data_IF_820424603172
#
_entry.id   IF_820424603172
#
_cell.length_a   1.000
_cell.length_b   1.000
_cell.length_c   1.000
_cell.angle_alpha   90.00
_cell.angle_beta   90.00
_cell.angle_gamma   90.00
#
_symmetry.space_group_name_H-M   'P 1'
#
loop_
_entity.id
_entity.type
_entity.pdbx_description
1 polymer ?
#
# COMPACT_ATOMS: atom_id res chain seq x y z
N UNK A 1 8.44 -9.16 -3.80
CA UNK A 1 6.98 -9.39 -4.27
C UNK A 1 5.87 -8.56 -4.45
N UNK A 2 5.34 -7.59 -4.16
CA UNK A 2 3.86 -6.49 -4.46
C UNK A 2 4.39 -5.52 -5.83
N UNK A 3 6.04 -5.85 -6.66
CA UNK A 3 5.58 -5.79 -7.81
C UNK A 3 4.85 -6.42 -9.19
N UNK A 4 4.06 -7.34 -8.25
CA UNK A 4 3.75 -8.01 -9.22
C UNK A 4 2.27 -7.82 -8.99
N UNK A 5 1.47 -7.58 -10.24
CA UNK A 5 0.11 -6.82 -10.43
C UNK A 5 -0.55 -7.98 -9.58
N UNK A 6 -0.83 -9.21 -10.00
CA UNK A 6 -1.58 -10.24 -9.27
C UNK A 6 -1.43 -10.69 -7.58
N UNK A 7 -0.37 -10.01 -6.91
CA UNK A 7 0.03 -9.93 -5.95
C UNK A 7 -0.49 -8.40 -5.27
N UNK A 8 -0.26 -7.71 -6.10
CA UNK A 8 -0.53 -6.14 -5.47
C UNK A 8 -2.05 -6.16 -5.55
N UNK A 9 -2.66 -6.82 -6.64
CA UNK A 9 -4.37 -6.99 -6.58
C UNK A 9 -4.71 -7.61 -5.43
N UNK A 10 -4.81 -8.80 -5.29
CA UNK A 10 -4.48 -9.54 -3.73
C UNK A 10 -4.67 -8.85 -2.59
N UNK A 11 -3.53 -8.02 -2.67
CA UNK A 11 -3.70 -7.02 -1.52
C UNK A 11 -4.65 -5.95 -1.07
N UNK A 12 -4.59 -5.36 -2.25
CA UNK A 12 -5.62 -4.24 -2.56
C UNK A 12 -7.51 -4.77 -2.03
N UNK A 13 -7.59 -5.90 -2.79
CA UNK A 13 -8.97 -6.41 -2.72
C UNK A 13 -9.01 -6.90 -1.08
N UNK A 14 -8.67 -7.57 -0.55
CA UNK A 14 -8.48 -8.21 1.05
C UNK A 14 -8.33 -6.88 1.59
N UNK A 15 -7.44 -5.92 0.91
CA UNK A 15 -7.66 -4.42 2.61
C UNK A 15 -8.63 -3.89 2.41
N UNK A 16 -9.20 -3.67 1.16
CA UNK A 16 -10.62 -2.84 1.10
C UNK A 16 -11.67 -3.18 0.59
N UNK A 17 -11.61 -4.82 1.48
CA UNK A 17 -12.69 -5.59 1.07
C UNK A 17 -14.02 -5.75 -0.19
N UNK A 18 -12.75 -5.18 -1.40
CA UNK A 18 -13.23 -5.12 -2.57
C UNK A 18 -12.86 -5.63 -4.29
N UNK A 19 -13.67 -6.68 -4.26
CA UNK A 19 -13.15 -7.92 -5.29
C UNK A 19 -13.30 -7.32 -6.47
N UNK A 20 -14.04 -6.01 -6.86
CA UNK A 20 -13.72 -5.07 -7.92
C UNK A 20 -12.64 -4.88 -8.90
N UNK A 21 -11.84 -4.87 -8.07
CA UNK A 21 -10.23 -4.22 -8.06
C UNK A 21 -9.58 -4.88 -9.24
N UNK A 22 -9.20 -3.84 -10.05
CA UNK A 22 -8.18 -5.54 -11.38
C UNK A 22 -7.22 -3.91 -11.09
N UNK A 23 -6.06 -4.54 -10.98
CA UNK A 23 -4.58 -3.90 -11.04
C UNK A 23 -4.06 -3.59 -12.75
N UNK A 24 -3.82 -2.28 -13.06
CA UNK A 24 -3.52 -2.34 -13.96
C UNK A 24 -2.28 -2.04 -14.41
N UNK A 25 -1.68 -1.28 -12.94
CA UNK A 25 -0.30 -1.46 -13.19
C UNK A 25 0.23 -1.00 -11.48
N UNK A 26 1.58 -1.60 -11.33
CA UNK A 26 2.60 -1.66 -10.12
C UNK A 26 3.29 -0.96 -10.57
N UNK A 27 4.09 0.15 -9.51
CA UNK A 27 5.41 0.69 -9.36
C UNK A 27 6.13 0.52 -7.99
N UNK A 28 7.13 -0.15 -7.89
CA UNK A 28 8.17 0.16 -6.57
C UNK A 28 9.05 1.07 -6.52
N UNK A 29 9.25 1.18 -5.12
CA UNK A 29 10.07 2.29 -4.91
C UNK A 29 10.31 3.40 -5.51
N UNK A 30 8.79 4.04 -6.28
CA UNK A 30 8.12 5.21 -6.97
C UNK A 30 8.66 6.25 -6.50
N UNK A 31 10.12 7.26 -6.89
CA UNK A 31 9.95 8.50 -6.56
C UNK A 31 9.26 9.47 -6.98
N UNK A 32 8.55 10.19 -5.81
CA UNK A 32 7.79 11.58 -6.73
C UNK A 32 8.47 12.53 -5.97
N UNK A 33 8.48 13.23 -7.20
CA UNK A 33 9.26 14.95 -6.94
C UNK A 33 8.45 15.40 -6.32
N UNK A 34 8.95 16.09 -5.92
CA UNK A 34 8.76 17.91 -5.05
C UNK A 34 9.80 18.79 -5.87
N UNK A 35 9.34 19.92 -6.44
CA UNK A 35 10.43 20.86 -7.18
C UNK A 35 10.89 21.62 -5.84
N UNK A 36 9.91 22.10 -4.81
CA UNK A 36 9.83 23.49 -4.23
C UNK A 36 10.13 22.84 -2.62
N UNK A 37 10.25 21.21 -2.14
CA UNK A 37 10.44 20.79 -0.97
C UNK A 37 10.67 19.13 -0.92
N UNK A 38 10.42 18.61 0.04
CA UNK A 38 10.52 17.41 0.51
C UNK A 38 10.05 16.22 -0.57
N UNK A 39 10.70 15.45 -1.51
CA UNK A 39 10.28 14.67 -2.40
C UNK A 39 10.07 13.33 -1.51
N UNK A 40 9.20 12.15 -1.96
CA UNK A 40 9.11 11.16 -0.94
C UNK A 40 9.27 9.70 -2.32
N UNK A 41 10.00 8.90 -1.28
CA UNK A 41 9.85 7.49 -2.42
C UNK A 41 8.70 6.76 -1.73
N UNK A 42 8.05 6.20 -2.86
CA UNK A 42 6.70 5.11 -1.84
C UNK A 42 7.11 4.09 -2.24
N UNK A 43 6.42 2.64 -1.25
CA UNK A 43 6.99 2.00 -1.54
C UNK A 43 6.38 0.94 -2.69
N UNK A 44 4.97 1.11 -2.63
CA UNK A 44 4.40 0.15 -3.99
C UNK A 44 3.23 1.26 -4.29
N UNK A 45 3.15 2.15 -5.79
CA UNK A 45 2.15 2.43 -6.00
C UNK A 45 1.52 1.79 -6.89
N UNK A 46 0.31 1.33 -7.20
CA UNK A 46 -0.62 1.14 -7.99
C UNK A 46 -1.81 1.80 -8.24
N UNK A 47 -2.30 1.64 -9.82
CA UNK A 47 -3.40 1.88 -10.31
C UNK A 47 -4.55 0.70 -10.83
N UNK A 48 -5.16 0.98 -10.86
CA UNK A 48 -6.58 -0.11 -10.97
C UNK A 48 -7.51 0.65 -12.30
N UNK A 49 -8.07 -0.06 -12.73
CA UNK A 49 -9.27 -0.04 -14.11
C UNK A 49 -10.28 0.77 -13.66
N UNK A 50 -9.91 2.11 -12.86
CA UNK A 50 -10.84 2.65 -12.65
C UNK A 50 -9.88 3.96 -11.96
N UNK A 51 -8.64 3.89 -12.41
CA UNK A 51 -7.57 5.08 -12.37
C UNK A 51 -7.80 5.31 -10.62
N UNK A 52 -8.18 4.37 -9.76
CA UNK A 52 -8.01 4.93 -8.45
C UNK A 52 -6.33 4.45 -7.56
N UNK A 53 -6.10 5.18 -7.24
CA UNK A 53 -4.55 5.78 -7.18
C UNK A 53 -4.52 5.02 -5.64
N UNK A 54 -3.43 3.94 -5.49
CA UNK A 54 -3.06 3.42 -4.49
C UNK A 54 -1.72 3.57 -4.02
N UNK A 55 -1.01 3.93 -2.95
CA UNK A 55 0.09 3.89 -2.08
C UNK A 55 -0.09 2.77 -1.43
N UNK A 56 0.72 2.12 -0.81
CA UNK A 56 1.06 1.00 -0.06
C UNK A 56 2.32 0.98 0.81
N UNK A 57 2.48 1.36 1.88
CA UNK A 57 3.66 1.63 2.54
C UNK A 57 4.14 0.59 3.94
N UNK A 58 5.08 0.19 4.18
CA UNK A 58 5.01 -1.55 5.01
C UNK A 58 6.07 -0.39 6.05
N UNK A 59 5.81 -0.52 7.46
CA UNK A 59 6.39 0.11 8.03
C UNK A 59 6.64 -0.78 9.26
N UNK A 60 8.18 -1.09 9.24
CA UNK A 60 8.95 -1.77 10.86
C UNK A 60 8.60 -1.05 11.93
N UNK A 61 8.49 0.28 12.01
CA UNK A 61 9.00 1.33 12.96
C UNK A 61 7.66 2.22 12.37
N UNK A 62 7.31 2.57 14.24
CA UNK A 62 6.14 3.88 14.25
C UNK A 62 6.56 4.89 14.13
N UNK A 63 7.91 5.46 13.57
CA UNK A 63 8.32 6.98 13.16
C UNK A 63 8.14 7.17 11.34
N UNK A 64 7.67 5.66 11.26
CA UNK A 64 7.36 6.03 9.74
C UNK A 64 5.97 6.36 9.46
N UNK A 65 4.87 5.51 9.89
CA UNK A 65 3.64 5.95 9.85
C UNK A 65 2.97 6.79 10.61
N UNK A 66 3.52 8.02 10.83
CA UNK A 66 2.90 9.03 11.46
C UNK A 66 1.88 9.93 10.19
N UNK A 67 0.31 10.11 10.73
CA UNK A 67 -0.31 10.98 9.97
C UNK A 67 -0.03 11.86 9.29
N UNK A 68 0.88 13.05 9.45
CA UNK A 68 1.25 13.95 8.54
C UNK A 68 2.03 13.21 6.94
N UNK A 69 2.61 12.24 7.34
CA UNK A 69 3.35 11.50 6.51
C UNK A 69 2.18 11.11 5.38
N UNK A 70 1.06 10.47 6.14
CA UNK A 70 -0.02 10.00 5.57
C UNK A 70 -0.50 11.19 4.12
N UNK A 71 -0.86 12.22 5.18
CA UNK A 71 -1.39 13.70 4.67
C UNK A 71 -0.52 13.44 2.97
N UNK A 72 0.85 13.73 3.49
CA UNK A 72 2.30 14.80 2.74
C UNK A 72 2.20 13.61 1.82
N UNK A 73 2.08 12.17 1.67
CA UNK A 73 2.40 11.32 0.62
C UNK A 73 0.85 11.59 -0.55
N UNK A 74 -0.58 11.96 0.46
CA UNK A 74 -2.03 11.74 -0.34
C UNK A 74 -1.32 12.88 -1.19
N UNK A 75 -0.98 14.20 -0.78
CA UNK A 75 -1.15 15.76 -1.37
C UNK A 75 0.51 15.84 -2.36
N UNK A 76 1.32 15.01 -2.54
CA UNK A 76 2.15 14.71 -3.43
C UNK A 76 2.11 13.82 -5.02
N UNK A 77 1.10 12.97 -4.36
CA UNK A 77 0.19 11.93 -5.26
C UNK A 77 -0.53 12.86 -6.08
N UNK A 78 -1.38 13.33 -5.82
CA UNK A 78 -2.45 14.53 -6.44
C UNK A 78 -1.58 15.30 -7.36
N UNK A 79 -0.64 16.21 -6.60
CA UNK A 79 0.35 17.08 -7.11
C UNK A 79 1.03 16.56 -8.13
N UNK A 80 1.32 15.36 -8.54
CA UNK A 80 1.95 14.44 -9.45
C UNK A 80 1.08 13.91 -10.51
N UNK A 81 -0.32 13.60 -10.41
CA UNK A 81 -1.41 12.80 -11.64
C UNK A 81 -2.17 13.88 -11.86
N UNK A 82 -1.75 15.72 -11.57
CA UNK A 82 -2.35 16.42 -12.34
C UNK A 82 -1.46 17.24 -13.05
N UNK A 83 -1.71 18.38 -14.39
CA UNK A 83 -1.55 18.77 -15.14
C UNK A 83 -2.05 20.40 -14.98
N UNK A 84 -0.79 20.85 -16.00
CA UNK A 84 -1.62 23.10 -15.56
C UNK A 84 -2.94 22.72 -16.68
N UNK A 85 -3.73 23.31 -15.85
CA UNK A 85 -5.51 23.07 -16.59
C UNK A 85 -6.23 22.30 -16.30
N UNK A 86 -6.02 21.51 -15.55
CA UNK A 86 -6.85 20.15 -15.78
C UNK A 86 -8.27 20.51 -14.56
N UNK A 87 -8.90 20.40 -14.38
CA UNK A 87 -10.35 20.42 -13.44
C UNK A 87 -9.58 19.39 -12.35
N UNK A 88 -10.08 20.06 -11.06
CA UNK A 88 -9.59 19.37 -9.88
C UNK A 88 -10.68 18.30 -9.51
N UNK A 89 -12.23 18.00 -10.25
CA UNK A 89 -12.63 17.49 -10.12
C UNK A 89 -12.53 15.88 -11.04
N UNK A 90 -10.88 16.02 -12.11
CA UNK A 90 -10.60 15.30 -12.09
C UNK A 90 -9.78 14.66 -11.83
N UNK A 91 -9.12 14.55 -10.07
CA UNK A 91 -8.85 14.31 -9.59
C UNK A 91 -8.59 12.75 -8.95
N UNK A 92 -7.80 11.76 -9.12
CA UNK A 92 -8.31 10.38 -8.66
C UNK A 92 -8.63 10.30 -7.51
N UNK A 93 -9.71 9.20 -7.45
CA UNK A 93 -9.80 8.52 -5.93
C UNK A 93 -8.30 8.25 -5.49
N UNK A 94 -7.50 8.45 -4.10
CA UNK A 94 -6.47 7.89 -4.27
C UNK A 94 -6.57 7.32 -2.48
N UNK A 95 -5.62 6.43 -2.01
CA UNK A 95 -5.66 5.61 -0.99
C UNK A 95 -4.12 5.71 -0.68
N UNK A 96 -3.94 5.98 0.74
CA UNK A 96 -3.18 6.13 1.51
C UNK A 96 -2.71 4.63 2.36
N UNK A 97 -1.73 3.62 2.28
CA UNK A 97 -2.40 2.54 3.11
C UNK A 97 -1.07 2.11 3.50
N UNK A 98 -0.65 2.03 4.93
CA UNK A 98 0.37 1.75 5.86
C UNK A 98 0.00 0.63 6.44
N UNK A 99 0.90 -0.42 6.04
CA UNK A 99 1.08 -1.61 6.76
C UNK A 99 1.93 -1.91 7.95
N UNK A 100 1.33 -1.87 9.22
CA UNK A 100 2.48 -1.48 10.39
C UNK A 100 3.21 -2.60 11.31
N UNK A 101 3.88 -2.80 11.50
CA UNK A 101 4.19 -3.57 12.63
C UNK A 101 3.68 -3.69 14.02
N UNK A 102 3.32 -2.52 14.52
CA UNK A 102 2.83 -1.68 15.36
C UNK A 102 1.34 -1.48 15.48
N UNK A 103 0.72 -1.48 16.29
CA UNK A 103 -0.74 -0.80 16.48
C UNK A 103 -0.69 0.50 16.57
N UNK A 104 -0.55 1.52 15.64
CA UNK A 104 -0.31 3.16 15.15
C UNK A 104 -1.18 4.15 16.28
N UNK A 105 -2.79 3.18 16.47
CA UNK A 105 -3.83 3.58 16.80
C UNK A 105 -4.34 3.25 17.81
N UNK A 106 -3.31 2.56 18.52
CA UNK A 106 -3.27 1.95 20.11
C UNK A 106 -5.19 1.88 20.62
N UNK A 107 -5.89 1.06 19.62
CA UNK A 107 -6.91 0.27 19.82
C UNK A 107 -7.10 -1.00 19.58
N UNK A 108 -6.35 -2.01 19.33
CA UNK A 108 -6.42 -3.13 19.00
C UNK A 108 -7.45 -3.61 18.11
N UNK A 109 -7.54 -3.12 16.87
CA UNK A 109 -8.34 -3.30 15.79
C UNK A 109 -7.49 -3.98 14.69
N UNK A 110 -7.75 -4.53 13.64
CA UNK A 110 -6.98 -5.00 12.71
C UNK A 110 -7.05 -3.96 11.22
N UNK A 111 -7.82 -3.26 11.06
CA UNK A 111 -7.70 -2.17 10.77
C UNK A 111 -8.18 -0.63 11.29
N UNK A 112 -7.99 0.28 10.37
CA UNK A 112 -8.48 1.83 10.49
C UNK A 112 -8.77 2.83 9.37
N UNK A 113 -9.80 2.84 8.95
CA UNK A 113 -10.04 3.58 7.95
C UNK A 113 -10.09 5.37 8.26
N UNK A 114 -9.85 6.37 8.16
CA UNK A 114 -9.39 7.88 7.97
C UNK A 114 -10.08 8.62 6.90
N UNK A 115 -11.12 9.39 7.35
CA UNK A 115 -11.68 9.97 6.22
C UNK A 115 -12.14 11.29 6.89
N UNK A 116 -12.05 12.33 5.64
CA UNK A 116 -12.81 13.60 6.67
C UNK A 116 -13.95 13.88 6.95
N UNK A 117 -14.26 14.28 8.29
CA UNK A 117 -15.60 14.42 8.44
C UNK A 117 -16.09 16.46 8.76
N UNK A 118 -17.37 16.16 8.29
CA UNK A 118 -18.23 17.62 8.30
C UNK A 118 -17.98 17.78 9.55
N UNK A 119 -17.81 18.37 10.64
CA UNK A 119 -17.68 18.51 11.75
C UNK A 119 -19.13 18.62 12.45
N UNK A 120 -19.71 19.68 11.57
CA UNK A 120 -21.30 19.82 12.08
C UNK A 120 -22.46 19.43 12.22
N UNK A 121 -21.98 18.64 11.32
CA UNK A 121 -23.10 17.53 10.63
C UNK A 121 -22.90 15.81 10.94
N UNK A 122 -21.72 15.74 11.23
CA UNK A 122 -21.05 14.60 11.69
C UNK A 122 -20.63 13.40 10.22
N UNK A 123 -21.30 14.24 8.81
CA UNK A 123 -21.15 13.63 7.25
C UNK A 123 -19.86 13.02 7.14
N UNK A 124 -19.65 12.47 6.40
CA UNK A 124 -18.33 12.15 5.49
C UNK A 124 -17.97 12.97 4.31
N UNK A 125 -16.85 13.94 4.43
CA UNK A 125 -16.65 15.22 3.37
C UNK A 125 -16.38 14.75 1.71
N UNK A 126 -16.26 13.60 1.65
CA UNK A 126 -16.46 12.69 0.50
C UNK A 126 -15.43 13.27 -0.67
N UNK A 127 -14.35 14.08 -0.28
CA UNK A 127 -12.94 14.21 -1.45
C UNK A 127 -12.24 12.79 -1.93
N UNK A 128 -12.33 11.61 -1.68
CA UNK A 128 -11.93 11.12 -2.65
C UNK A 128 -10.32 10.71 -2.21
N UNK A 129 -10.17 11.21 -0.56
CA UNK A 129 -8.96 11.03 -0.30
C UNK A 129 -8.74 10.53 0.92
N UNK A 130 -8.37 8.75 0.79
CA UNK A 130 -8.19 8.08 2.21
C UNK A 130 -7.19 7.55 2.57
N UNK A 131 -7.06 7.56 4.16
CA UNK A 131 -5.97 6.97 4.56
C UNK A 131 -6.40 5.36 5.28
N UNK A 132 -5.60 4.85 5.62
CA UNK A 132 -5.57 3.27 6.07
C UNK A 132 -4.63 2.36 6.94
N UNK A 133 -4.84 2.32 7.99
CA UNK A 133 -3.94 1.46 8.78
C UNK A 133 -3.85 0.29 8.95
N UNK A 134 -3.18 -0.75 8.65
CA UNK A 134 -3.20 -1.97 8.83
C UNK A 134 -2.45 -2.66 9.56
N UNK A 135 -3.01 -3.07 10.95
CA UNK A 135 -2.13 -3.59 11.84
C UNK A 135 -1.40 -4.88 11.41
N UNK A 136 -0.77 -5.58 11.63
CA UNK A 136 -0.22 -6.40 10.68
C UNK A 136 0.22 -7.46 12.27
N UNK A 137 -0.31 -7.18 13.63
CA UNK A 137 -0.04 -8.05 14.33
C UNK A 137 -1.25 -8.85 14.71
N UNK A 138 -2.09 -8.36 14.34
CA UNK A 138 -3.79 -9.47 14.07
C UNK A 138 -3.67 -10.65 13.41
N UNK A 139 -3.42 -11.53 13.23
CA UNK A 139 -3.30 -12.63 12.57
C UNK A 139 -4.42 -13.97 12.62
N UNK A 140 -5.46 -13.54 12.71
CA UNK A 140 -6.90 -14.27 12.96
C UNK A 140 -7.20 -14.94 11.70
N UNK A 141 -7.95 -15.75 11.84
CA UNK A 141 -8.76 -16.46 10.75
C UNK A 141 -9.43 -15.21 9.61
N UNK A 142 -9.58 -14.32 9.71
CA UNK A 142 -10.01 -13.51 8.45
C UNK A 142 -9.15 -13.44 7.28
N UNK A 143 -9.74 -12.99 6.03
CA UNK A 143 -8.94 -12.74 5.04
C UNK A 143 -7.73 -11.90 5.22
N UNK A 144 -8.17 -10.38 5.83
CA UNK A 144 -7.26 -9.85 6.30
C UNK A 144 -5.71 -10.58 7.64
N UNK A 145 -6.03 -11.33 8.33
CA UNK A 145 -5.40 -11.97 9.15
C UNK A 145 -4.59 -12.86 8.61
N UNK A 146 -5.21 -13.48 7.66
CA UNK A 146 -4.50 -14.47 7.16
C UNK A 146 -3.02 -13.80 6.27
N UNK A 147 -3.64 -12.94 5.48
CA UNK A 147 -2.72 -11.69 4.93
C UNK A 147 -1.62 -11.17 5.56
N UNK A 148 -2.05 -10.89 6.78
CA UNK A 148 -1.22 -10.46 7.78
C UNK A 148 -0.19 -11.62 8.47
N UNK A 149 -0.55 -12.58 8.52
CA UNK A 149 -0.24 -13.90 8.66
C UNK A 149 1.05 -14.22 7.50
N UNK A 150 1.07 -14.13 6.30
CA UNK A 150 1.82 -14.38 4.88
C UNK A 150 2.94 -13.22 4.68
N UNK A 151 2.64 -12.07 5.41
CA UNK A 151 3.48 -11.01 5.31
C UNK A 151 5.03 -11.94 6.66
N UNK A 152 4.26 -12.38 7.86
CA UNK A 152 5.09 -12.91 8.73
C UNK A 152 6.10 -14.24 8.17
N UNK A 153 5.54 -14.70 6.82
CA UNK A 153 6.26 -15.66 6.77
C UNK A 153 7.51 -15.78 6.09
N UNK A 154 8.13 -16.76 6.79
CA UNK A 154 9.89 -17.05 5.44
C UNK A 154 9.37 -18.13 4.61
N UNK A 155 8.74 -18.88 4.49
CA UNK A 155 8.44 -20.08 3.58
C UNK A 155 7.40 -20.08 3.45
N UNK A 156 7.32 -20.28 2.08
CA UNK A 156 5.82 -20.33 1.43
C UNK A 156 4.83 -21.34 1.14
N UNK A 157 5.38 -22.49 1.85
CA UNK A 157 4.67 -23.73 2.64
C UNK A 157 3.19 -23.26 3.58
N UNK A 158 3.88 -22.18 4.34
CA UNK A 158 3.42 -22.04 5.40
C UNK A 158 2.28 -20.51 5.14
N UNK A 159 2.31 -20.22 3.84
CA UNK A 159 1.69 -19.00 3.35
C UNK A 159 -0.19 -19.60 3.06
N UNK A 160 -1.17 -18.80 3.82
CA UNK A 160 -2.45 -19.36 3.21
C UNK A 160 -3.21 -18.61 1.80
N UNK A 161 -2.34 -17.86 1.02
CA UNK A 161 -2.65 -17.02 -0.33
C UNK A 161 -1.70 -17.74 -1.21
N UNK A 162 -2.36 -18.61 -2.00
CA UNK A 162 -1.34 -19.47 -2.86
C UNK A 162 -0.98 -17.97 -4.28
N UNK A 163 -1.47 -17.09 -4.60
CA UNK A 163 -0.85 -16.14 -5.33
C UNK A 163 1.02 -15.63 -4.93
N UNK A 164 0.51 -15.45 -3.16
CA UNK A 164 1.95 -14.87 -2.53
C UNK A 164 2.85 -15.65 -2.26
N UNK A 165 2.48 -17.08 -2.44
CA UNK A 165 3.57 -17.96 -1.68
C UNK A 165 3.81 -18.64 -3.18
N UNK A 166 3.07 -18.38 -4.08
CA UNK A 166 3.79 -18.53 -5.27
C UNK A 166 5.06 -18.13 -6.22
N UNK A 167 4.53 -16.50 -5.49
CA UNK A 167 5.87 -15.22 -6.31
C UNK A 167 6.91 -15.94 -5.28
N UNK A 168 6.62 -16.07 -3.60
CA UNK A 168 8.17 -16.37 -2.76
C UNK A 168 8.67 -17.02 -2.86
N UNK A 169 8.28 -17.99 -3.77
CA UNK A 169 8.86 -19.76 -4.28
C UNK A 169 9.40 -18.98 -5.49
N UNK A 170 8.89 -18.50 -6.14
CA UNK A 170 9.24 -17.64 -7.54
C UNK A 170 11.05 -17.27 -6.77
N UNK A 171 10.79 -16.01 -6.06
CA UNK A 171 12.44 -15.62 -5.73
C UNK A 171 13.07 -16.46 -4.92
N UNK A 172 12.59 -17.43 -4.29
CA UNK A 172 13.65 -18.13 -3.52
C UNK A 172 13.68 -19.56 -3.97
N UNK A 173 13.19 -20.33 -4.91
CA UNK A 173 13.67 -21.50 -5.68
C UNK A 173 13.69 -21.68 -6.83
N UNK A 174 13.63 -20.45 -7.79
CA UNK A 174 13.78 -20.29 -9.28
C UNK A 174 15.35 -19.46 -9.25
N UNK A 175 15.77 -19.56 -10.28
CA UNK A 175 17.14 -19.38 -10.27
C UNK A 175 17.10 -17.86 -11.05
N UNK A 176 16.03 -17.61 -12.10
CA UNK A 176 15.94 -16.21 -12.37
C UNK A 176 15.20 -15.30 -11.17
N UNK A 177 14.38 -15.80 -10.28
CA UNK A 177 13.92 -15.06 -9.08
C UNK A 177 15.22 -14.84 -8.11
N UNK A 178 15.95 -15.89 -7.88
CA UNK A 178 17.05 -15.63 -6.55
C UNK A 178 18.35 -14.68 -7.17
N UNK A 179 18.59 -14.40 -8.90
CA UNK A 179 19.46 -13.33 -9.19
C UNK A 179 18.72 -12.07 -9.28
N UNK A 180 17.79 -12.03 -9.71
CA UNK A 180 16.96 -10.80 -9.52
C UNK A 180 16.70 -9.88 -7.89
N UNK A 181 17.16 -11.29 -6.60
CA UNK A 181 16.41 -10.69 -5.50
C UNK A 181 18.51 -10.21 -5.14
N UNK A 182 19.20 -11.04 -5.36
CA UNK A 182 20.50 -10.71 -5.12
C UNK A 182 21.06 -9.31 -5.88
N UNK A 183 20.75 -9.05 -7.29
CA UNK A 183 20.68 -7.44 -7.37
C UNK A 183 20.09 -6.70 -7.19
N UNK A 184 18.82 -6.65 -6.35
CA UNK A 184 17.70 -6.14 -5.69
C UNK A 184 18.74 -5.39 -4.40
N UNK A 185 19.11 -6.46 -3.47
CA UNK A 185 19.96 -6.45 -2.02
C UNK A 185 21.37 -5.63 -2.62
N UNK A 186 21.60 -5.88 -3.77
CA UNK A 186 23.17 -5.20 -4.02
C UNK A 186 22.90 -3.45 -4.57
N UNK A 187 21.84 -3.46 -4.83
CA UNK A 187 20.97 -2.20 -4.90
C UNK A 187 21.02 -1.49 -3.62
N UNK A 188 20.32 -1.78 -2.74
CA UNK A 188 19.88 -1.69 -1.73
C UNK A 188 20.93 -1.19 -0.79
N UNK A 189 22.01 -1.90 -0.87
CA UNK A 189 23.52 -1.68 -0.25
C UNK A 189 24.11 -0.50 -0.23
N UNK A 190 24.32 0.25 -1.52
CA UNK A 190 25.18 1.11 -2.04
C UNK A 190 24.13 2.82 -1.77
#
# INVERSE_FOLDING_TARGET
VFEDIQCAELLLRIILNDEGIHVLEVHSQRGIKNLQGRSVRLDILAIDSHDRVFNVEVQRSDKGAGAKRARYNSALIDANVTEPGDLYEALNETFVIFITENDVMKADLPIYHIDRVVKETGKLFKDEAHIIYVNSQIKDETKLGRLMHDFSCTNAKDMHNKVLADRVRYFKEDERGVAIMCREMEIMRN
#
